data_IF_624476945951
#
_entry.id   IF_624476945951
#
_cell.length_a   1.000
_cell.length_b   1.000
_cell.length_c   1.000
_cell.angle_alpha   90.00
_cell.angle_beta   90.00
_cell.angle_gamma   90.00
#
_symmetry.space_group_name_H-M   'P 1'
#
loop_
_entity.id
_entity.type
_entity.pdbx_description
1 polymer ?
#
# COMPACT_ATOMS: atom_id res chain seq x y z
N UNK A 1 -36.90 8.70 27.45
CA UNK A 1 -36.18 9.76 27.29
C UNK A 1 -34.71 9.00 28.13
N UNK A 2 -34.37 8.18 26.90
CA UNK A 2 -32.86 7.87 26.52
C UNK A 2 -32.82 7.14 25.24
N UNK A 3 -33.66 6.90 24.81
CA UNK A 3 -33.54 5.92 23.26
C UNK A 3 -32.74 6.79 21.91
N UNK A 4 -32.34 8.01 22.51
CA UNK A 4 -31.95 8.61 21.44
C UNK A 4 -30.25 9.65 20.75
N UNK A 5 -29.49 8.44 21.82
CA UNK A 5 -28.04 8.79 22.00
C UNK A 5 -27.25 7.93 21.17
N UNK A 6 -27.49 7.11 20.24
CA UNK A 6 -27.28 6.05 19.65
C UNK A 6 -26.89 6.48 18.13
N UNK A 7 -27.77 7.59 17.39
CA UNK A 7 -27.91 8.00 15.77
C UNK A 7 -26.99 9.12 15.39
N UNK A 8 -25.59 9.29 16.17
CA UNK A 8 -24.42 10.77 15.68
C UNK A 8 -23.24 10.17 15.79
N UNK A 9 -23.10 9.07 16.13
CA UNK A 9 -21.84 8.82 15.55
C UNK A 9 -21.60 8.26 14.38
N UNK A 10 -22.26 8.98 13.29
CA UNK A 10 -21.96 8.82 11.90
C UNK A 10 -20.40 8.38 11.58
N UNK A 11 -19.97 7.24 11.01
CA UNK A 11 -18.99 7.03 10.08
C UNK A 11 -17.29 7.14 10.85
N UNK A 12 -16.94 7.71 11.51
CA UNK A 12 -15.99 8.95 11.86
C UNK A 12 -15.37 7.89 13.31
N UNK A 13 -16.45 7.51 14.25
CA UNK A 13 -15.90 7.22 15.49
C UNK A 13 -15.34 5.60 15.20
N UNK A 14 -15.62 5.00 14.38
CA UNK A 14 -15.59 3.21 13.90
C UNK A 14 -13.94 3.28 14.27
N UNK A 15 -12.81 4.11 13.23
CA UNK A 15 -12.14 4.26 12.91
C UNK A 15 -11.22 4.56 13.76
N UNK A 16 -11.40 5.00 14.76
CA UNK A 16 -10.54 5.53 16.33
C UNK A 16 -10.29 4.40 16.94
N UNK A 17 -10.57 3.25 17.29
CA UNK A 17 -10.81 2.33 18.39
C UNK A 17 -9.27 1.28 17.97
N UNK A 18 -8.81 1.56 16.72
CA UNK A 18 -7.16 0.85 16.50
C UNK A 18 -6.59 1.75 16.12
N UNK A 19 -5.27 1.44 16.59
CA UNK A 19 -4.04 2.50 16.06
C UNK A 19 -3.54 1.91 14.36
N UNK A 20 -3.73 3.33 13.91
CA UNK A 20 -3.00 3.05 12.44
C UNK A 20 -2.02 2.05 12.49
N UNK A 21 -1.83 1.85 11.50
CA UNK A 21 -0.60 0.45 10.94
C UNK A 21 0.34 1.84 10.49
N UNK A 22 1.95 1.06 9.93
CA UNK A 22 2.35 2.08 9.50
C UNK A 22 2.13 2.28 7.75
N UNK A 23 1.22 1.03 7.30
CA UNK A 23 0.83 1.45 6.08
C UNK A 23 -0.48 2.40 5.49
N UNK A 24 -1.19 2.27 6.64
CA UNK A 24 -2.12 2.70 6.94
C UNK A 24 -1.74 5.01 7.14
N UNK A 25 -0.53 4.66 7.88
CA UNK A 25 -0.14 6.34 8.69
C UNK A 25 0.66 6.77 7.03
N UNK A 26 1.12 6.08 6.25
CA UNK A 26 2.07 6.06 4.93
C UNK A 26 0.58 6.52 4.16
N UNK A 27 -0.33 5.81 4.03
CA UNK A 27 -1.12 6.10 2.80
C UNK A 27 -1.98 7.47 3.27
N UNK A 28 -1.88 7.96 4.82
CA UNK A 28 -2.92 8.99 5.19
C UNK A 28 -2.12 10.05 4.82
N UNK A 29 -0.79 10.15 5.49
CA UNK A 29 0.41 11.16 5.12
C UNK A 29 0.16 11.67 3.12
N UNK A 30 0.05 10.93 2.69
CA UNK A 30 0.18 11.32 1.48
C UNK A 30 -1.43 12.09 1.14
N UNK A 31 -2.21 12.21 2.16
CA UNK A 31 -3.66 12.72 1.33
C UNK A 31 -3.31 14.04 1.56
N UNK A 32 -4.23 15.00 0.41
CA UNK A 32 -4.20 16.71 0.64
C UNK A 32 -5.33 17.02 1.09
N UNK A 33 -5.11 18.06 1.60
CA UNK A 33 -6.76 18.90 1.83
C UNK A 33 -8.03 18.16 1.74
N UNK A 34 -8.02 17.86 0.33
CA UNK A 34 -9.29 17.63 -0.46
C UNK A 34 -9.20 16.15 -0.32
N UNK A 35 -8.30 15.09 0.97
CA UNK A 35 -8.75 13.85 1.01
C UNK A 35 -8.13 12.71 -0.44
N UNK A 36 -7.64 13.79 -1.21
CA UNK A 36 -7.14 12.91 -1.83
C UNK A 36 -5.48 12.49 -2.26
N UNK A 37 -5.18 11.82 -2.97
CA UNK A 37 -3.33 11.66 -3.04
C UNK A 37 -2.99 12.77 -4.47
N UNK A 38 -1.84 12.86 -4.31
CA UNK A 38 -0.91 13.98 -5.39
C UNK A 38 -1.00 13.06 -6.56
N UNK A 39 -1.46 13.57 -7.76
CA UNK A 39 -1.22 13.08 -8.58
C UNK A 39 0.15 12.52 -9.71
N UNK A 40 0.06 11.26 -9.50
CA UNK A 40 1.21 10.63 -9.76
C UNK A 40 2.36 10.01 -8.59
N UNK A 41 2.10 10.13 -7.36
CA UNK A 41 2.49 9.60 -6.42
C UNK A 41 1.99 8.27 -6.05
N UNK A 42 2.91 7.53 -5.79
CA UNK A 42 3.07 5.91 -5.15
C UNK A 42 1.71 6.39 -3.42
N UNK A 43 0.54 6.00 -3.93
CA UNK A 43 -0.17 5.45 -2.62
C UNK A 43 0.28 4.28 -2.35
N UNK A 44 0.58 3.86 -1.32
CA UNK A 44 0.64 2.34 -0.64
C UNK A 44 -0.81 1.85 -0.98
N UNK A 45 -0.70 0.58 -1.43
CA UNK A 45 -1.91 -0.52 -0.78
C UNK A 45 -1.05 -1.47 0.30
N UNK A 46 -2.56 -1.46 1.53
CA UNK A 46 -2.59 -2.00 2.79
C UNK A 46 -3.77 -2.91 2.16
N UNK A 47 -3.68 -4.36 3.25
CA UNK A 47 -4.29 -5.44 3.27
C UNK A 47 -5.54 -5.12 3.99
N UNK A 48 -6.94 -5.92 4.21
CA UNK A 48 -7.70 -5.84 5.80
C UNK A 48 -7.32 -5.63 6.81
N UNK A 49 -6.01 -5.92 7.21
CA UNK A 49 -5.32 -5.68 8.49
C UNK A 49 -4.27 -4.51 8.87
N UNK A 50 -4.46 -3.53 7.62
CA UNK A 50 -3.92 -2.50 7.43
C UNK A 50 -1.86 -2.59 7.30
N UNK A 51 -1.58 -3.42 7.01
CA UNK A 51 0.00 -4.60 6.30
C UNK A 51 0.15 -4.05 5.11
N UNK A 52 1.28 -3.91 5.08
CA UNK A 52 1.61 -3.68 3.61
C UNK A 52 1.36 -4.85 2.72
N UNK A 53 0.47 -4.45 1.23
CA UNK A 53 0.59 -5.66 0.85
C UNK A 53 1.79 -6.28 -0.25
N UNK A 54 2.48 -7.59 -0.31
CA UNK A 54 3.23 -8.49 -0.55
C UNK A 54 3.86 -7.28 -1.54
N UNK A 55 2.70 -7.21 -2.76
CA UNK A 55 3.01 -6.53 -4.39
C UNK A 55 2.73 -5.37 -3.80
N UNK A 56 3.13 -4.07 -4.37
CA UNK A 56 2.79 -2.69 -4.95
C UNK A 56 2.85 -2.58 -5.75
N UNK A 57 2.12 -1.82 -6.33
CA UNK A 57 1.79 -1.33 -8.15
C UNK A 57 1.29 0.16 -7.91
N UNK A 58 2.16 1.24 -8.60
CA UNK A 58 1.74 2.34 -9.21
C UNK A 58 0.65 2.91 -10.46
N UNK A 59 0.16 3.28 -9.54
CA UNK A 59 -1.21 3.32 -10.32
C UNK A 59 -0.87 4.56 -11.71
N UNK A 60 -0.58 5.26 -11.56
CA UNK A 60 0.00 6.39 -12.68
C UNK A 60 0.87 5.25 -13.44
N UNK A 61 1.97 4.85 -13.70
CA UNK A 61 3.17 4.33 -14.26
C UNK A 61 2.61 2.99 -15.06
N UNK A 62 2.16 2.22 -14.04
CA UNK A 62 1.36 0.41 -14.13
C UNK A 62 2.60 -0.04 -13.98
N UNK A 63 4.03 0.28 -13.39
CA UNK A 63 4.17 -0.25 -12.25
C UNK A 63 4.18 -1.19 -11.64
N UNK A 64 4.81 -2.63 -10.98
CA UNK A 64 5.12 -3.40 -9.90
C UNK A 64 6.05 -3.34 -9.08
N UNK A 65 5.65 -3.51 -7.78
CA UNK A 65 7.38 -4.69 -6.85
C UNK A 65 6.63 -4.94 -5.64
N UNK A 66 7.53 -6.06 -5.23
CA UNK A 66 7.40 -6.60 -4.01
C UNK A 66 8.09 -5.21 -2.85
N UNK A 67 7.56 -5.23 -1.83
CA UNK A 67 7.57 -5.22 -0.65
C UNK A 67 7.93 -5.91 0.68
N UNK A 68 8.93 -5.43 1.62
CA UNK A 68 9.08 -5.93 3.04
C UNK A 68 7.75 -5.53 4.35
N UNK A 69 7.63 -6.18 5.04
CA UNK A 69 6.87 -5.88 6.33
C UNK A 69 6.96 -4.06 6.82
N UNK A 70 7.45 -3.77 6.09
CA UNK A 70 8.02 -2.01 6.29
C UNK A 70 7.43 -1.14 5.04
N UNK A 71 7.03 -1.46 3.78
CA UNK A 71 6.62 -1.50 2.75
C UNK A 71 7.97 -1.01 1.92
N UNK A 72 9.39 -1.44 2.27
CA UNK A 72 10.48 -1.09 0.97
C UNK A 72 10.85 -1.87 0.31
N UNK A 73 10.85 -1.10 -0.63
CA UNK A 73 11.14 -2.40 -2.31
C UNK A 73 12.10 -3.05 -1.96
N UNK A 74 11.99 -4.60 -2.32
CA UNK A 74 12.72 -5.70 -2.55
C UNK A 74 13.13 -5.28 -4.15
N UNK A 75 15.06 -5.35 -3.81
CA UNK A 75 15.45 -5.17 -5.23
C UNK A 75 15.44 -5.81 -6.20
N UNK A 76 15.30 -5.90 -7.62
CA UNK A 76 15.23 -6.47 -9.06
C UNK A 76 13.49 -7.55 -8.30
N UNK A 77 12.82 -6.42 -8.08
CA UNK A 77 11.35 -7.29 -8.51
C UNK A 77 10.49 -6.05 -8.94
N UNK A 78 10.86 -5.00 -9.14
CA UNK A 78 10.27 -4.01 -10.28
C UNK A 78 9.73 -4.48 -11.46
N UNK A 79 8.52 -4.43 -11.88
CA UNK A 79 8.12 -4.87 -13.12
C UNK A 79 7.27 -3.60 -14.01
N UNK A 80 7.60 -3.48 -15.45
CA UNK A 80 6.58 -2.93 -16.22
C UNK A 80 4.95 -3.54 -16.14
N UNK A 81 4.07 -2.19 -16.34
CA UNK A 81 3.28 -2.71 -16.75
C UNK A 81 3.03 -3.51 -17.66
N UNK A 82 2.01 -4.31 -18.38
CA UNK A 82 2.12 -5.39 -18.69
C UNK A 82 2.60 -6.70 -18.69
N UNK A 83 3.18 -6.46 -17.85
CA UNK A 83 4.49 -7.76 -17.35
C UNK A 83 3.35 -8.55 -16.44
N UNK A 84 3.90 -10.01 -16.19
CA UNK A 84 3.62 -10.88 -15.69
C UNK A 84 3.16 -10.57 -14.11
N UNK A 85 2.60 -11.13 -13.40
CA UNK A 85 2.84 -10.62 -11.85
C UNK A 85 3.84 -11.45 -11.14
N UNK A 86 4.66 -10.34 -10.35
CA UNK A 86 5.93 -11.12 -9.66
C UNK A 86 5.24 -12.07 -8.60
N UNK A 87 6.02 -12.97 -7.99
CA UNK A 87 5.74 -13.47 -7.08
C UNK A 87 6.02 -13.18 -6.10
N UNK A 88 5.67 -12.48 -4.87
CA UNK A 88 6.26 -11.73 -3.53
C UNK A 88 6.24 -12.84 -2.50
N UNK A 89 5.57 -13.74 -2.95
CA UNK A 89 5.14 -14.62 -1.69
C UNK A 89 6.27 -15.71 -1.57
N UNK A 90 7.30 -15.81 -2.47
CA UNK A 90 8.25 -16.63 -2.37
C UNK A 90 9.40 -15.85 -1.80
N UNK A 91 10.25 -17.16 -0.75
CA UNK A 91 11.40 -16.63 0.26
C UNK A 91 12.54 -16.67 -0.84
N UNK A 92 13.29 -16.00 -1.54
CA UNK A 92 14.72 -16.02 -2.10
C UNK A 92 14.95 -16.59 -3.66
N UNK A 93 14.44 -15.64 -4.27
CA UNK A 93 14.52 -16.28 -5.90
C UNK A 93 15.37 -14.79 -6.36
N UNK A 94 16.36 -14.25 -5.40
CA UNK A 94 16.80 -12.74 -5.76
C UNK A 94 18.64 -13.44 -6.59
N UNK A 95 18.02 -14.03 -7.34
CA UNK A 95 19.46 -13.91 -8.40
C UNK A 95 19.03 -12.89 -9.33
N UNK A 96 20.03 -11.65 -9.03
CA UNK A 96 19.95 -10.44 -9.47
C UNK A 96 20.30 -11.12 -11.10
N UNK A 97 18.95 -10.77 -11.87
CA UNK A 97 19.46 -10.73 -13.60
C UNK A 97 20.40 -9.49 -14.00
N UNK A 98 21.22 -9.04 -13.18
CA UNK A 98 22.30 -8.65 -14.13
C UNK A 98 21.80 -8.62 -15.51
N UNK A 99 21.11 -7.79 -15.87
CA UNK A 99 20.90 -7.14 -17.09
C UNK A 99 22.77 -6.97 -17.60
N UNK A 100 23.49 -8.06 -18.35
CA UNK A 100 24.52 -7.66 -18.46
C UNK A 100 24.39 -7.54 -20.06
N UNK A 101 24.49 -5.83 -19.81
CA UNK A 101 24.51 -4.99 -21.38
C UNK A 101 26.52 -5.69 -21.47
N UNK A 102 26.67 -6.66 -22.31
CA UNK A 102 28.15 -7.20 -22.67
C UNK A 102 27.96 -7.46 -24.19
#
# INVERSE_FOLDING_TARGET
>A
LAIRLVALLGSKAVSILRPKTQCEQHRDSLQRGDGSPPVGAHVPQCDDQGQYRPQQCHGSTGHCWCVDSRGQERQGTRTPPGSPRFNCDAPGKYTTHKVGIG
#
